data_IF_825214866856
#
_entry.id   IF_825214866856
#
_cell.length_a   1.000
_cell.length_b   1.000
_cell.length_c   1.000
_cell.angle_alpha   90.00
_cell.angle_beta   90.00
_cell.angle_gamma   90.00
#
_symmetry.space_group_name_H-M   'P 1'
#
loop_
_entity.id
_entity.type
_entity.pdbx_description
1 polymer ?
#
# COMPACT_ATOMS: atom_id res chain seq x y z
N UNK A 1 1.12 -21.23 -13.49
CA UNK A 1 0.81 -21.21 -12.61
C UNK A 1 1.02 -20.68 -11.18
N UNK A 2 0.31 -19.35 -11.23
CA UNK A 2 0.61 -18.20 -9.67
C UNK A 2 0.61 -19.34 -8.70
N UNK A 3 1.58 -19.88 -7.94
CA UNK A 3 1.29 -20.35 -6.62
C UNK A 3 1.12 -19.29 -5.99
N UNK A 4 0.14 -19.33 -5.26
CA UNK A 4 -0.27 -18.66 -4.03
C UNK A 4 0.61 -18.11 -2.81
N UNK A 5 0.55 -19.78 -2.62
CA UNK A 5 1.51 -20.29 -2.01
C UNK A 5 3.42 -19.56 -1.64
N UNK A 6 3.53 -19.07 -2.84
CA UNK A 6 4.48 -18.21 -2.60
C UNK A 6 4.45 -17.12 -1.79
N UNK A 7 3.57 -16.11 -1.96
CA UNK A 7 3.67 -15.42 -0.95
C UNK A 7 3.10 -15.35 0.14
N UNK A 8 2.70 -16.63 0.39
CA UNK A 8 2.76 -16.95 2.31
C UNK A 8 3.99 -16.59 3.30
N UNK A 9 3.67 -15.75 4.28
CA UNK A 9 4.20 -15.22 5.16
C UNK A 9 5.45 -14.32 4.68
N UNK A 10 5.11 -13.79 3.41
CA UNK A 10 6.60 -12.71 2.68
C UNK A 10 6.81 -11.20 3.61
N UNK A 11 5.87 -10.93 4.38
CA UNK A 11 6.01 -9.74 5.67
C UNK A 11 6.25 -10.66 6.75
N UNK A 12 6.01 -11.50 7.39
CA UNK A 12 6.43 -11.51 8.82
C UNK A 12 6.35 -10.87 9.20
N UNK A 13 5.77 -10.19 10.86
CA UNK A 13 6.43 -9.25 11.91
C UNK A 13 6.45 -8.11 11.04
N UNK A 14 6.27 -7.51 9.64
CA UNK A 14 6.40 -6.01 9.59
C UNK A 14 4.94 -5.35 9.35
N UNK A 15 4.86 -4.08 9.48
CA UNK A 15 3.69 -3.69 9.53
C UNK A 15 3.45 -3.17 8.60
N UNK A 16 1.84 -3.07 8.19
CA UNK A 16 1.50 -3.22 6.47
C UNK A 16 0.58 -1.76 6.97
N UNK A 17 0.90 -0.74 5.91
CA UNK A 17 0.03 0.62 5.94
C UNK A 17 -1.33 0.15 4.78
N UNK A 18 -2.59 0.57 4.89
CA UNK A 18 -3.31 0.10 3.36
C UNK A 18 -3.82 1.62 3.14
N UNK A 19 -3.73 2.28 1.96
CA UNK A 19 -3.69 3.59 1.58
C UNK A 19 -5.05 3.40 0.77
N UNK A 20 -5.84 4.08 1.20
CA UNK A 20 -7.34 4.57 0.25
C UNK A 20 -7.09 5.77 -0.57
N UNK A 21 -7.93 6.13 -1.31
CA UNK A 21 -8.46 7.83 -2.22
C UNK A 21 -9.34 8.73 -1.30
N UNK A 22 -9.61 8.63 0.17
CA UNK A 22 -10.58 9.46 0.90
C UNK A 22 -10.00 10.59 0.80
N UNK A 23 -10.65 11.85 0.90
CA UNK A 23 -10.85 13.05 0.77
C UNK A 23 -9.48 13.65 2.22
N UNK A 24 -9.51 12.57 3.45
CA UNK A 24 -9.25 12.61 4.53
C UNK A 24 -7.61 13.33 4.35
N UNK A 25 -6.98 12.43 3.59
CA UNK A 25 -5.60 12.20 2.78
C UNK A 25 -5.09 14.04 2.14
N UNK A 26 -5.67 14.63 2.13
CA UNK A 26 -5.56 15.62 1.43
C UNK A 26 -4.84 16.81 2.29
N UNK A 27 -5.14 16.81 3.45
CA UNK A 27 -4.46 17.48 4.69
C UNK A 27 -3.21 16.70 5.38
N UNK A 28 -2.69 15.66 5.30
CA UNK A 28 -1.98 14.66 6.01
C UNK A 28 -0.92 14.60 5.56
N UNK A 29 0.38 14.78 6.37
CA UNK A 29 1.62 14.48 5.97
C UNK A 29 1.89 13.03 5.34
N UNK A 30 2.00 12.46 4.48
CA UNK A 30 1.87 10.90 3.77
C UNK A 30 3.68 10.82 3.61
N UNK A 31 4.25 11.68 4.25
CA UNK A 31 6.15 11.27 4.03
C UNK A 31 6.59 10.43 4.82
N UNK A 32 5.99 10.10 6.14
CA UNK A 32 6.42 8.86 6.98
C UNK A 32 6.13 7.33 6.42
N UNK A 33 5.25 7.71 5.40
CA UNK A 33 4.86 5.92 4.35
C UNK A 33 5.98 5.89 3.54
N UNK A 34 6.94 6.64 3.66
CA UNK A 34 8.28 6.71 2.11
C UNK A 34 8.99 5.23 2.62
N UNK A 35 9.10 5.47 4.36
CA UNK A 35 10.09 4.25 4.88
C UNK A 35 9.22 2.97 5.51
N UNK A 36 8.18 3.00 4.71
CA UNK A 36 7.11 2.02 5.22
C UNK A 36 6.52 1.09 4.50
N UNK A 37 6.06 -0.20 4.56
CA UNK A 37 4.90 -1.30 3.73
C UNK A 37 3.97 -0.41 3.45
N UNK A 38 3.45 -0.34 1.74
CA UNK A 38 2.36 0.42 1.58
C UNK A 38 1.95 -0.26 0.48
N UNK A 39 0.19 -0.59 0.67
CA UNK A 39 -0.65 -1.34 0.00
C UNK A 39 -1.88 -0.24 -0.49
N UNK A 40 -1.17 0.08 -1.92
CA UNK A 40 -2.56 1.36 -2.22
C UNK A 40 -3.58 0.44 -3.00
N UNK A 41 -4.72 1.21 -2.69
CA UNK A 41 -6.47 1.13 -3.29
C UNK A 41 -6.42 1.38 -4.13
N UNK A 42 -6.95 0.75 -5.61
CA UNK A 42 -7.68 1.68 -6.44
C UNK A 42 -6.88 2.75 -7.53
N UNK A 43 -7.74 4.07 -6.92
CA UNK A 43 -6.65 5.21 -7.60
C UNK A 43 -5.98 5.74 -6.24
N UNK A 44 -5.40 5.16 -5.34
CA UNK A 44 -4.65 5.98 -4.54
C UNK A 44 -3.02 5.95 -4.88
N UNK A 45 -2.98 5.77 -5.78
CA UNK A 45 -1.53 5.65 -6.59
C UNK A 45 -1.50 6.82 -7.10
N UNK A 46 -2.41 7.37 -7.98
CA UNK A 46 -2.85 9.08 -7.73
C UNK A 46 -2.02 9.92 -7.21
N UNK A 47 -2.73 9.84 -6.02
CA UNK A 47 -1.98 10.86 -4.48
C UNK A 47 -0.73 10.56 -4.40
N UNK A 48 -0.55 8.91 -4.06
CA UNK A 48 0.61 8.40 -3.71
C UNK A 48 1.68 7.63 -4.59
N UNK A 49 2.19 7.88 -5.62
CA UNK A 49 2.43 6.68 -6.49
C UNK A 49 3.68 5.54 -5.91
N UNK A 50 4.55 6.07 -4.75
CA UNK A 50 5.47 5.30 -4.08
C UNK A 50 4.79 4.69 -3.24
N UNK A 51 3.60 3.53 -3.38
CA UNK A 51 3.32 2.18 -2.75
C UNK A 51 4.04 0.77 -3.10
N UNK A 52 4.18 -0.09 -2.29
CA UNK A 52 4.65 -1.19 -2.60
C UNK A 52 3.99 -2.49 -2.99
N UNK A 53 2.80 -2.53 -3.17
CA UNK A 53 1.73 -3.05 -3.40
C UNK A 53 0.50 -2.22 -3.86
N UNK A 54 0.03 -3.05 -5.08
CA UNK A 54 -1.46 -1.85 -5.60
C UNK A 54 -2.37 -3.08 -5.68
N UNK A 55 -3.56 -2.54 -5.30
CA UNK A 55 -4.77 -3.59 -5.32
C UNK A 55 -5.83 -2.96 -6.34
N UNK A 56 -6.26 -3.01 -7.44
CA UNK A 56 -6.73 -2.14 -8.39
C UNK A 56 -7.49 -3.26 -8.69
N UNK A 57 -8.80 -3.06 -9.32
CA UNK A 57 -9.71 -3.75 -9.67
C UNK A 57 -10.15 -3.39 -11.27
#
# INVERSE_FOLDING_TARGET
MNRIGEFKNLHVGKRLFILASGPSLTTLDLSPLNRRLVMGLNRSCLLHPNTHYHCAM
#
